data_IF_945435338949
#
_entry.id   IF_945435338949
#
_cell.length_a   1.000
_cell.length_b   1.000
_cell.length_c   1.000
_cell.angle_alpha   90.00
_cell.angle_beta   90.00
_cell.angle_gamma   90.00
#
_symmetry.space_group_name_H-M   'P 1'
#
loop_
_entity.id
_entity.type
_entity.pdbx_description
1 polymer ?
#
# COMPACT_ATOMS: atom_id res chain seq x y z
N UNK A 1 6.88 -14.49 14.96
CA UNK A 1 7.58 -14.35 13.75
C UNK A 1 7.15 -13.98 12.40
N UNK A 2 5.67 -14.42 12.28
CA UNK A 2 5.11 -14.48 11.18
C UNK A 2 5.07 -12.61 10.36
N UNK A 3 4.75 -11.52 11.33
CA UNK A 3 4.66 -10.40 11.11
C UNK A 3 6.13 -9.69 11.03
N UNK A 4 7.53 -10.31 11.37
CA UNK A 4 8.75 -10.06 11.49
C UNK A 4 8.72 -9.81 9.72
N UNK A 5 8.33 -11.38 9.33
CA UNK A 5 8.60 -12.08 7.95
C UNK A 5 8.16 -10.58 6.90
N UNK A 6 6.84 -10.64 7.22
CA UNK A 6 5.90 -9.88 5.83
C UNK A 6 6.87 -8.60 6.47
N UNK A 7 7.19 -7.50 7.58
CA UNK A 7 7.64 -6.61 7.33
C UNK A 7 9.34 -6.32 6.73
N UNK A 8 10.15 -7.59 6.69
CA UNK A 8 11.16 -7.45 6.03
C UNK A 8 10.57 -7.30 4.75
N UNK A 9 9.67 -8.21 4.09
CA UNK A 9 9.00 -8.43 2.49
C UNK A 9 8.67 -7.11 2.44
N UNK A 10 8.17 -6.18 3.27
CA UNK A 10 7.56 -5.24 2.44
C UNK A 10 8.68 -3.43 2.44
N UNK A 11 9.57 -4.04 3.70
CA UNK A 11 10.67 -2.58 3.68
C UNK A 11 11.58 -2.90 2.11
N UNK A 12 11.79 -4.07 2.14
CA UNK A 12 12.38 -4.49 1.07
C UNK A 12 11.89 -4.44 -0.48
N UNK A 13 10.42 -4.22 -0.34
CA UNK A 13 9.54 -3.97 -1.55
C UNK A 13 9.60 -2.26 -1.26
N UNK A 14 9.20 -1.83 -0.53
CA UNK A 14 8.82 -0.20 -0.50
C UNK A 14 10.10 1.18 -0.34
N UNK A 15 11.23 0.39 0.00
CA UNK A 15 12.45 1.08 0.15
C UNK A 15 12.95 1.48 -0.91
N UNK A 16 13.53 0.08 -1.66
CA UNK A 16 14.05 0.46 -3.00
C UNK A 16 13.07 1.05 -3.71
N UNK A 17 11.24 0.65 -3.95
CA UNK A 17 10.72 1.14 -5.02
C UNK A 17 10.68 3.05 -5.24
N UNK A 18 10.91 3.57 -4.45
CA UNK A 18 10.94 5.32 -3.80
C UNK A 18 12.31 5.74 -4.49
N UNK A 19 13.34 5.60 -4.72
CA UNK A 19 14.60 5.69 -5.57
C UNK A 19 14.20 5.44 -6.45
N UNK A 20 14.17 4.35 -7.26
CA UNK A 20 13.89 3.59 -8.55
C UNK A 20 12.62 4.69 -9.35
N UNK A 21 11.39 4.67 -8.56
CA UNK A 21 10.96 5.71 -9.25
C UNK A 21 10.77 6.96 -9.32
N UNK A 22 12.02 7.64 -8.75
CA UNK A 22 11.95 9.12 -8.72
C UNK A 22 13.17 8.82 -9.99
N UNK A 23 14.31 8.12 -9.77
CA UNK A 23 15.46 7.97 -10.74
C UNK A 23 14.76 7.85 -12.33
N UNK A 24 12.87 6.87 -12.40
CA UNK A 24 12.37 6.79 -13.85
C UNK A 24 12.22 8.00 -13.76
N UNK A 25 11.84 9.11 -12.81
CA UNK A 25 10.80 10.67 -13.36
C UNK A 25 12.00 11.51 -13.53
N UNK A 26 13.26 11.23 -12.92
CA UNK A 26 14.30 12.51 -13.42
C UNK A 26 14.77 12.57 -14.70
N UNK A 27 14.84 10.80 -14.98
CA UNK A 27 15.31 10.12 -16.48
C UNK A 27 14.85 10.13 -17.52
N UNK A 28 13.28 10.83 -17.13
CA UNK A 28 11.81 10.85 -18.03
C UNK A 28 11.85 9.39 -18.86
N UNK A 29 12.44 8.11 -18.06
CA UNK A 29 11.71 6.76 -18.59
C UNK A 29 10.52 6.52 -18.39
N UNK A 30 9.98 7.16 -17.05
CA UNK A 30 8.39 7.34 -16.73
C UNK A 30 7.62 8.27 -17.32
N UNK A 31 6.89 8.64 -18.15
CA UNK A 31 5.98 9.46 -18.96
C UNK A 31 4.68 9.28 -17.77
N UNK A 32 4.75 9.59 -17.11
CA UNK A 32 3.36 10.24 -16.23
C UNK A 32 2.57 10.83 -15.80
N UNK A 33 1.41 11.28 -15.53
CA UNK A 33 1.28 12.76 -14.87
C UNK A 33 1.30 12.43 -13.47
N UNK A 34 1.06 14.24 -13.25
CA UNK A 34 1.46 14.69 -11.93
C UNK A 34 0.99 13.85 -10.93
N UNK A 35 -0.93 13.75 -10.91
CA UNK A 35 -1.46 13.19 -10.33
C UNK A 35 -1.44 11.83 -10.29
N UNK A 36 -0.66 10.48 -11.28
CA UNK A 36 -0.04 9.28 -10.83
C UNK A 36 0.82 9.36 -10.20
N UNK A 37 1.65 10.21 -10.25
CA UNK A 37 3.07 10.40 -9.21
C UNK A 37 2.77 10.57 -7.63
N UNK A 38 1.44 11.54 -7.74
CA UNK A 38 1.14 12.00 -5.97
C UNK A 38 0.58 10.56 -5.68
N UNK A 39 -0.72 10.03 -5.89
CA UNK A 39 -1.41 8.89 -6.10
C UNK A 39 -0.01 7.76 -5.54
N UNK A 40 0.92 7.55 -6.25
CA UNK A 40 2.07 6.07 -5.75
C UNK A 40 2.75 6.94 -4.97
N UNK A 41 2.67 8.04 -4.67
CA UNK A 41 3.85 8.92 -3.47
C UNK A 41 3.21 8.14 -2.18
N UNK A 42 1.99 9.07 -2.05
CA UNK A 42 0.94 8.84 -1.15
C UNK A 42 0.61 7.19 -0.54
N UNK A 43 0.36 6.22 -1.35
CA UNK A 43 0.37 5.00 -1.32
C UNK A 43 1.53 4.79 -0.88
N UNK A 44 3.01 4.72 -1.26
CA UNK A 44 3.99 4.26 -0.62
C UNK A 44 3.99 4.74 0.84
N UNK A 45 3.91 6.18 1.38
CA UNK A 45 3.99 6.57 2.24
C UNK A 45 3.09 6.08 3.49
N UNK A 46 1.46 5.84 2.98
CA UNK A 46 0.39 5.66 3.70
C UNK A 46 1.03 3.94 4.04
N UNK A 47 1.46 3.15 3.24
CA UNK A 47 1.63 1.52 3.53
C UNK A 47 3.32 1.55 4.43
N UNK A 48 4.49 2.08 4.01
CA UNK A 48 5.40 2.32 5.50
C UNK A 48 4.79 2.68 6.86
N UNK A 49 4.00 3.60 6.95
CA UNK A 49 2.91 3.95 7.88
C UNK A 49 2.71 2.68 8.44
N UNK A 50 1.77 2.19 7.55
CA UNK A 50 1.18 0.61 7.83
C UNK A 50 2.16 -0.18 7.96
N UNK A 51 3.32 -0.06 8.26
CA UNK A 51 4.83 -1.62 8.37
C UNK A 51 4.80 -1.12 10.08
N UNK A 52 4.65 -0.11 10.55
CA UNK A 52 5.01 0.04 11.99
C UNK A 52 3.81 -0.76 12.41
N UNK A 53 2.32 -1.19 12.58
CA UNK A 53 1.92 -1.86 12.69
C UNK A 53 2.38 -3.28 13.21
N UNK A 54 3.26 -3.68 11.73
CA UNK A 54 3.80 -4.91 11.58
C UNK A 54 5.14 -4.90 12.83
N UNK A 55 5.64 -4.21 12.94
CA UNK A 55 6.83 -3.69 13.62
C UNK A 55 6.51 -4.14 14.86
N UNK A 56 5.13 -3.47 15.63
CA UNK A 56 4.71 -3.69 17.10
C UNK A 56 4.49 -5.04 17.18
N UNK A 57 3.83 -6.10 15.87
CA UNK A 57 2.97 -6.62 16.34
C UNK A 57 4.30 -7.77 16.27
N UNK A 58 5.87 -7.32 15.69
CA UNK A 58 6.84 -8.38 15.47
C UNK A 58 7.53 -8.15 17.01
N UNK A 59 7.44 -7.19 17.80
CA UNK A 59 8.47 -6.73 18.51
C UNK A 59 7.85 -6.62 20.24
N UNK A 60 6.22 -7.21 19.84
CA UNK A 60 5.61 -6.72 20.94
C UNK A 60 5.08 -5.79 21.67
N UNK A 61 5.45 -4.89 21.43
CA UNK A 61 5.42 -3.37 21.57
C UNK A 61 4.59 -2.96 21.05
N UNK A 62 3.82 -1.83 22.16
CA UNK A 62 2.96 -0.49 21.16
C UNK A 62 2.84 1.01 21.60
N UNK A 63 3.10 1.34 20.38
CA UNK A 63 3.82 3.08 20.05
C UNK A 63 2.95 3.35 19.61
N UNK A 64 1.51 3.13 18.54
CA UNK A 64 0.75 3.88 18.36
C UNK A 64 -0.82 3.25 19.10
N UNK A 65 -1.40 4.34 19.22
CA UNK A 65 -2.97 3.82 20.00
C UNK A 65 -3.79 3.00 18.98
N UNK A 66 -4.61 2.33 19.42
CA UNK A 66 -5.45 1.45 18.40
C UNK A 66 -6.50 2.30 18.13
N UNK A 67 -6.72 3.31 18.13
CA UNK A 67 -7.31 4.43 17.49
C UNK A 67 -6.65 4.53 15.93
N UNK A 68 -5.78 5.23 16.60
CA UNK A 68 -5.11 5.81 15.28
C UNK A 68 -4.66 4.18 14.16
N UNK A 69 -4.67 3.00 14.83
CA UNK A 69 -4.57 2.10 13.92
C UNK A 69 -6.09 2.00 12.91
N UNK A 70 -7.43 1.84 14.18
CA UNK A 70 -8.88 1.79 13.65
C UNK A 70 -8.41 3.11 12.32
N UNK A 71 -8.60 4.03 12.68
CA UNK A 71 -8.47 4.91 11.81
C UNK A 71 -7.55 5.20 10.37
N UNK A 72 -6.63 4.76 10.85
CA UNK A 72 -5.43 4.48 9.51
C UNK A 72 -6.50 2.82 8.64
N UNK A 73 -6.97 2.31 9.10
CA UNK A 73 -7.66 0.77 8.78
C UNK A 73 -8.78 1.06 8.01
N UNK A 74 -9.01 1.95 8.23
CA UNK A 74 -10.40 2.61 7.80
C UNK A 74 -10.35 3.13 6.41
N UNK A 75 -9.58 4.36 6.89
CA UNK A 75 -8.86 5.05 5.68
C UNK A 75 -8.04 4.05 4.30
N UNK A 76 -7.74 3.21 4.81
CA UNK A 76 -6.77 1.62 4.04
C UNK A 76 -7.93 1.44 3.23
N UNK A 77 -8.89 0.96 3.76
CA UNK A 77 -9.74 -0.03 3.30
C UNK A 77 -10.43 0.77 2.07
N UNK A 78 -11.33 2.34 2.54
CA UNK A 78 -11.39 2.60 1.16
C UNK A 78 -10.35 2.90 0.22
N UNK A 79 -9.15 3.61 0.85
CA UNK A 79 -8.54 3.56 -0.27
C UNK A 79 -8.01 2.48 -1.18
N UNK A 80 -8.60 1.34 -1.00
CA UNK A 80 -8.34 0.09 -1.61
C UNK A 80 -9.15 -0.36 -2.31
N UNK A 81 -10.51 0.41 -1.98
CA UNK A 81 -12.29 -0.12 -2.75
C UNK A 81 -11.90 0.86 -3.77
N UNK A 82 -11.69 2.24 -3.52
CA UNK A 82 -11.83 3.35 -4.10
C UNK A 82 -11.63 3.12 -5.57
N UNK A 83 -10.77 2.55 -6.25
CA UNK A 83 -10.27 2.00 -7.37
C UNK A 83 -11.35 1.36 -8.04
N UNK A 84 -12.43 0.10 -7.78
CA UNK A 84 -12.76 -0.41 -7.83
C UNK A 84 -14.74 0.27 -8.61
N UNK A 85 -14.37 1.79 -8.00
CA UNK A 85 -16.05 2.34 -7.66
C UNK A 85 -15.93 3.65 -8.71
N UNK A 86 -14.88 4.50 -8.72
CA UNK A 86 -14.00 5.49 -8.95
C UNK A 86 -12.99 5.48 -9.75
N UNK A 87 -12.82 6.31 -10.95
CA UNK A 87 -11.35 5.55 -11.72
C UNK A 87 -10.62 6.91 -11.11
N UNK A 88 -9.15 6.33 -10.79
CA UNK A 88 -8.36 7.42 -9.97
C UNK A 88 -7.69 6.92 -11.32
N UNK A 89 -6.16 8.74 -11.23
CA UNK A 89 -5.38 8.39 -12.26
C UNK A 89 -4.16 7.74 -12.65
N UNK A 90 -3.96 6.58 -11.66
CA UNK A 90 -3.03 5.68 -11.68
C UNK A 90 -3.90 3.92 -12.22
N UNK A 91 -5.61 4.56 -12.46
CA UNK A 91 -6.16 2.96 -13.12
C UNK A 91 -6.30 3.67 -14.48
N UNK A 92 -6.53 4.70 -15.03
CA UNK A 92 -6.79 5.33 -16.29
C UNK A 92 -5.52 5.00 -17.06
N UNK A 93 -3.95 5.21 -16.14
CA UNK A 93 -2.81 4.56 -16.87
C UNK A 93 -2.34 3.87 -17.39
N UNK A 94 -3.19 2.69 -15.84
CA UNK A 94 -3.33 1.16 -16.09
C UNK A 94 -4.07 0.56 -17.07
N UNK A 95 -4.80 1.33 -17.16
CA UNK A 95 -6.07 1.18 -18.68
C UNK A 95 -5.38 0.90 -19.95
N UNK A 96 -4.52 2.26 -20.05
CA UNK A 96 -3.66 2.51 -21.15
C UNK A 96 -2.50 1.26 -21.49
N UNK A 97 -1.92 0.79 -20.38
CA UNK A 97 -1.06 -0.20 -20.41
C UNK A 97 -1.33 -1.67 -20.53
N UNK A 98 -2.72 -1.98 -19.65
CA UNK A 98 -3.01 -3.33 -19.87
C UNK A 98 -4.86 -2.87 -20.35
N UNK A 99 -4.78 -3.08 -22.11
CA UNK A 99 -6.24 -3.21 -22.40
C UNK A 99 -7.03 -3.70 -22.42
N UNK A 100 -6.61 -5.19 -21.50
CA UNK A 100 -7.56 -6.12 -21.26
C UNK A 100 -8.16 -6.21 -19.82
N UNK A 101 -9.41 -5.55 -19.39
CA UNK A 101 -10.40 -5.59 -18.39
C UNK A 101 -10.43 -7.36 -17.71
N UNK A 102 -10.30 -7.87 -17.69
CA UNK A 102 -9.90 -9.04 -16.90
C UNK A 102 -8.43 -9.09 -16.55
N UNK A 103 -8.02 -8.80 -17.31
CA UNK A 103 -6.20 -8.81 -16.61
C UNK A 103 -6.35 -7.70 -15.93
N UNK A 104 -6.79 -6.47 -16.07
CA UNK A 104 -6.46 -5.64 -15.47
C UNK A 104 -6.94 -6.00 -13.62
N UNK A 105 -8.30 -6.45 -13.97
CA UNK A 105 -8.95 -7.03 -12.22
C UNK A 105 -8.25 -7.88 -11.83
N UNK A 106 -7.67 -8.79 -12.48
CA UNK A 106 -6.25 -9.49 -11.98
C UNK A 106 -5.30 -9.17 -11.21
N UNK A 107 -4.67 -8.35 -11.96
CA UNK A 107 -3.57 -7.16 -11.29
C UNK A 107 -3.95 -6.72 -10.51
N UNK A 108 -5.01 -6.05 -10.39
CA UNK A 108 -5.78 -5.46 -9.21
C UNK A 108 -5.72 -6.49 -8.21
N UNK A 109 -6.68 -7.58 -8.14
CA UNK A 109 -6.70 -8.68 -7.24
C UNK A 109 -5.17 -9.09 -6.69
N UNK A 110 -4.23 -9.33 -7.45
CA UNK A 110 -3.13 -9.95 -6.77
C UNK A 110 -2.31 -9.06 -5.76
N UNK A 111 -2.55 -7.53 -6.47
CA UNK A 111 -1.99 -6.31 -5.53
C UNK A 111 -3.15 -6.15 -4.12
N UNK A 112 -3.68 -6.27 -4.24
CA UNK A 112 -4.40 -6.15 -3.24
C UNK A 112 -4.66 -7.33 -2.14
N UNK A 113 -4.24 -8.60 -2.75
CA UNK A 113 -4.02 -9.85 -2.08
C UNK A 113 -2.80 -9.88 -1.30
N UNK A 114 -1.62 -9.12 -2.32
CA UNK A 114 -0.24 -9.26 -1.55
C UNK A 114 0.05 -8.25 -0.21
N UNK A 115 -1.16 -7.08 -0.13
CA UNK A 115 -1.26 -6.09 0.79
C UNK A 115 -1.79 -6.70 1.80
N UNK A 116 -2.90 -7.65 2.08
CA UNK A 116 -3.91 -8.57 3.00
C UNK A 116 -2.55 -8.69 4.03
N UNK A 117 -1.71 -9.10 4.59
CA UNK A 117 -1.03 -9.13 5.45
C UNK A 117 -1.04 -7.81 6.56
N UNK A 118 -0.94 -6.75 5.53
CA UNK A 118 -0.47 -5.71 6.48
C UNK A 118 -1.66 -5.07 6.90
N UNK A 119 -3.22 -5.32 6.04
CA UNK A 119 -4.29 -4.68 6.40
C UNK A 119 -4.58 -5.66 7.98
N UNK A 120 -4.50 -6.93 7.70
CA UNK A 120 -4.86 -7.93 8.72
C UNK A 120 -3.54 -7.68 10.07
N UNK A 121 -2.35 -7.20 9.91
CA UNK A 121 -1.36 -6.43 11.10
C UNK A 121 -1.98 -5.46 11.83
N UNK A 122 -2.70 -4.26 10.85
CA UNK A 122 -2.85 -3.02 11.61
C UNK A 122 -4.25 -3.18 12.39
N UNK A 123 -5.41 -4.62 11.70
CA UNK A 123 -6.60 -4.90 12.37
C UNK A 123 -6.14 -5.38 13.88
N UNK A 124 -5.37 -6.26 13.61
CA UNK A 124 -4.39 -6.77 14.96
C UNK A 124 -4.63 -5.78 15.99
N UNK A 125 -4.03 -4.54 15.57
CA UNK A 125 -3.47 -3.44 16.25
C UNK A 125 -4.33 -2.57 17.02
N UNK A 126 -5.74 -2.74 15.91
CA UNK A 126 -6.52 -1.88 16.21
C UNK A 126 -7.60 -2.66 17.00
N UNK A 127 -7.91 -3.84 17.42
CA UNK A 127 -8.65 -4.02 18.47
C UNK A 127 -7.96 -3.90 19.59
N UNK A 128 -8.71 -3.16 20.25
CA UNK A 128 -8.37 -2.99 21.95
C UNK A 128 -7.92 -3.96 22.93
N UNK A 129 -8.05 -5.25 22.25
CA UNK A 129 -7.53 -6.59 22.93
C UNK A 129 -6.31 -6.90 22.46
N UNK A 130 -5.53 -6.87 23.44
CA UNK A 130 -4.11 -7.09 23.59
C UNK A 130 -4.00 -8.66 23.08
#
# INVERSE_FOLDING_TARGET
>A
MVWFVFLVLYLLFYIPTLPWKVHGYVTKKEVTTLGVKIEEFLSVIFHLFGCIALYELASGNQFISPMLWALWFSIGILWTISPLIISSPKLEYLKQQIPNPNKQKLVYLIGSLFMAPLYVGVFIRSSFVI
#
